data_IF_902573380262
#
_entry.id   IF_902573380262
#
_cell.length_a   1.000
_cell.length_b   1.000
_cell.length_c   1.000
_cell.angle_alpha   90.00
_cell.angle_beta   90.00
_cell.angle_gamma   90.00
#
_symmetry.space_group_name_H-M   'P 1'
#
loop_
_entity.id
_entity.type
_entity.pdbx_description
1 polymer ?
#
# COMPACT_ATOMS: atom_id res chain seq x y z
N UNK A 1 -20.06 -11.52 -6.79
CA UNK A 1 -18.39 -11.84 -6.39
C UNK A 1 -17.87 -10.73 -7.10
N UNK A 2 -16.83 -10.08 -7.32
CA UNK A 2 -16.01 -9.32 -8.11
C UNK A 2 -15.19 -10.06 -8.89
N UNK A 3 -14.59 -9.93 -9.82
CA UNK A 3 -14.00 -10.54 -10.73
C UNK A 3 -12.65 -10.31 -11.05
N UNK A 4 -11.86 -10.35 -10.31
CA UNK A 4 -10.40 -9.79 -10.14
C UNK A 4 -9.73 -10.18 -11.46
N UNK A 5 -8.94 -10.08 -11.91
CA UNK A 5 -7.43 -9.69 -12.18
C UNK A 5 -6.51 -9.30 -12.22
N UNK A 6 -4.99 -10.14 -11.94
CA UNK A 6 -3.99 -9.65 -11.29
C UNK A 6 -2.93 -9.42 -12.54
N UNK A 7 -2.28 -7.90 -13.15
CA UNK A 7 -1.36 -7.67 -13.81
C UNK A 7 0.13 -7.83 -12.97
N UNK A 8 0.46 -8.70 -13.11
CA UNK A 8 1.94 -8.83 -12.63
C UNK A 8 1.46 -9.18 -11.40
N UNK A 9 2.48 -10.94 -11.08
CA UNK A 9 2.08 -11.42 -10.15
C UNK A 9 3.32 -11.48 -8.86
N UNK A 10 3.92 -10.24 -9.17
CA UNK A 10 5.43 -9.64 -7.85
C UNK A 10 4.64 -10.30 -6.65
N UNK A 11 5.67 -9.09 -5.89
CA UNK A 11 5.27 -9.50 -4.36
C UNK A 11 3.88 -8.83 -3.88
N UNK A 12 3.44 -7.55 -4.43
CA UNK A 12 2.12 -7.34 -4.17
C UNK A 12 0.79 -8.18 -4.81
N UNK A 13 1.00 -8.25 -6.13
CA UNK A 13 0.14 -9.35 -6.44
C UNK A 13 -0.14 -10.48 -6.18
N UNK A 14 1.10 -11.38 -5.46
CA UNK A 14 0.91 -12.65 -4.72
C UNK A 14 0.56 -12.49 -3.48
N UNK A 15 0.50 -11.33 -2.47
CA UNK A 15 -0.01 -10.90 -1.35
C UNK A 15 -1.53 -10.80 -1.11
N UNK A 16 -1.87 -9.76 -2.48
CA UNK A 16 -3.36 -9.37 -2.86
C UNK A 16 -3.81 -10.68 -3.55
N UNK A 17 -3.43 -11.91 -4.16
CA UNK A 17 -3.91 -13.27 -3.91
C UNK A 17 -4.28 -14.00 -2.81
N UNK A 18 -3.86 -14.16 -2.07
CA UNK A 18 -3.34 -14.58 -0.38
C UNK A 18 -4.59 -14.01 0.12
N UNK A 19 -5.26 -12.75 -0.14
CA UNK A 19 -5.94 -12.20 0.73
C UNK A 19 -7.23 -12.18 -0.26
N UNK A 20 -7.02 -12.44 -1.27
CA UNK A 20 -8.58 -12.31 -1.96
C UNK A 20 -8.91 -13.95 -2.68
N UNK A 21 -8.30 -14.66 -2.58
CA UNK A 21 -8.86 -16.27 -3.11
C UNK A 21 -9.12 -16.81 -1.63
N UNK A 22 -10.46 -17.26 -1.96
CA UNK A 22 -11.45 -17.91 -0.75
C UNK A 22 -11.92 -16.83 -0.08
N UNK A 23 -11.73 -15.58 -0.18
CA UNK A 23 -12.64 -14.54 0.98
C UNK A 23 -13.51 -14.10 0.13
N UNK A 24 -14.73 -14.12 0.75
CA UNK A 24 -15.82 -13.66 0.53
C UNK A 24 -15.97 -12.11 -0.34
N UNK A 25 -16.98 -12.30 -1.55
CA UNK A 25 -16.87 -10.93 -2.25
C UNK A 25 -16.05 -10.92 -3.47
N UNK A 26 -14.91 -12.15 -3.80
CA UNK A 26 -13.75 -11.57 -4.52
C UNK A 26 -13.68 -13.01 -5.49
N UNK A 27 -13.69 -13.04 -6.72
CA UNK A 27 -13.03 -14.20 -7.50
C UNK A 27 -11.86 -13.72 -8.43
N UNK A 28 -10.62 -14.82 -8.08
CA UNK A 28 -9.47 -14.47 -9.25
C UNK A 28 -9.52 -14.97 -10.16
N UNK A 29 -9.90 -14.01 -11.69
CA UNK A 29 -10.21 -15.06 -12.83
C UNK A 29 -9.28 -14.85 -13.65
N UNK A 30 -7.74 -14.07 -13.76
CA UNK A 30 -7.05 -14.59 -14.41
C UNK A 30 -5.64 -14.35 -13.61
N UNK A 31 -4.17 -14.19 -13.87
CA UNK A 31 -3.07 -13.82 -14.08
C UNK A 31 -2.44 -13.26 -15.07
N UNK A 32 -1.64 -12.27 -15.10
CA UNK A 32 -0.78 -12.08 -15.88
C UNK A 32 0.84 -11.99 -15.98
N UNK A 33 1.51 -12.42 -16.13
CA UNK A 33 3.01 -12.08 -15.56
C UNK A 33 4.01 -13.12 -17.05
N UNK A 34 5.12 -12.56 -17.41
CA UNK A 34 6.36 -13.25 -17.88
C UNK A 34 7.54 -13.98 -17.24
N UNK A 35 6.62 -14.42 -16.41
CA UNK A 35 7.04 -15.29 -15.42
C UNK A 35 7.07 -16.99 -15.89
N UNK A 36 7.58 -17.88 -15.92
CA UNK A 36 6.65 -19.35 -16.01
C UNK A 36 6.13 -19.77 -15.03
N UNK A 37 4.92 -20.27 -15.23
CA UNK A 37 4.07 -20.83 -13.86
C UNK A 37 4.28 -21.35 -12.26
N UNK A 38 5.49 -22.28 -12.93
CA UNK A 38 6.11 -23.27 -12.20
C UNK A 38 6.95 -21.69 -11.20
N UNK A 39 7.39 -21.33 -11.36
CA UNK A 39 8.31 -20.39 -10.46
C UNK A 39 7.06 -19.58 -10.11
N UNK A 40 5.96 -18.88 -10.91
CA UNK A 40 5.19 -18.18 -9.84
C UNK A 40 4.18 -18.45 -8.84
N UNK A 41 3.87 -20.28 -9.03
CA UNK A 41 3.24 -21.54 -8.37
C UNK A 41 4.58 -21.34 -6.43
N UNK A 42 5.87 -21.71 -7.22
CA UNK A 42 7.03 -21.66 -5.92
C UNK A 42 6.68 -20.69 -5.35
N UNK A 43 6.72 -19.27 -5.65
CA UNK A 43 6.90 -18.07 -5.23
C UNK A 43 5.38 -17.84 -4.25
N UNK A 44 4.65 -18.52 -4.70
CA UNK A 44 3.34 -18.41 -4.32
C UNK A 44 3.14 -19.05 -2.66
N UNK A 45 3.96 -20.44 -2.54
CA UNK A 45 3.81 -21.05 -1.49
C UNK A 45 4.57 -20.31 -0.44
N UNK A 46 5.57 -20.21 -0.90
CA UNK A 46 7.00 -20.07 -0.09
C UNK A 46 7.36 -18.72 -0.46
N UNK A 47 7.25 -17.67 0.80
CA UNK A 47 7.70 -16.08 0.86
C UNK A 47 8.64 -16.04 1.76
N UNK A 48 9.85 -15.44 1.92
CA UNK A 48 10.86 -15.11 2.83
C UNK A 48 10.46 -13.48 3.91
N UNK A 49 9.63 -12.85 3.31
CA UNK A 49 9.26 -11.69 4.54
C UNK A 49 7.59 -12.30 4.86
N UNK A 50 6.76 -12.89 4.44
CA UNK A 50 5.40 -13.38 4.98
C UNK A 50 5.29 -14.94 5.03
N UNK A 51 6.12 -15.67 5.16
CA UNK A 51 6.43 -16.59 5.70
C UNK A 51 5.46 -17.90 4.08
N UNK A 52 5.16 -18.57 4.56
CA UNK A 52 4.66 -19.83 3.80
C UNK A 52 2.91 -19.60 3.83
N UNK A 53 2.33 -20.01 2.90
CA UNK A 53 1.11 -19.64 2.24
C UNK A 53 0.35 -21.12 2.86
N UNK A 54 -0.59 -20.40 3.46
CA UNK A 54 -1.73 -21.33 4.09
C UNK A 54 -2.05 -22.93 3.39
N UNK A 55 -2.34 -22.41 2.10
CA UNK A 55 -3.11 -23.19 0.98
C UNK A 55 -1.32 -23.54 0.05
N UNK A 56 -0.76 -23.52 0.68
CA UNK A 56 0.78 -24.22 -0.10
C UNK A 56 0.66 -25.65 -0.58
N UNK A 57 0.54 -26.59 0.11
CA UNK A 57 0.29 -27.90 0.00
C UNK A 57 -0.63 -28.20 -1.20
N UNK A 58 -1.72 -27.15 -1.29
CA UNK A 58 -2.84 -27.71 -2.58
C UNK A 58 -2.50 -26.16 -3.52
N UNK A 59 -1.27 -25.87 -3.87
CA UNK A 59 -0.50 -24.85 -4.75
C UNK A 59 -0.35 -26.19 -6.28
N UNK A 60 -0.26 -25.99 -6.94
CA UNK A 60 0.10 -26.71 -8.36
C UNK A 60 -0.07 -26.31 -9.59
N UNK A 61 1.61 -26.21 -10.26
CA UNK A 61 1.74 -25.59 -11.65
C UNK A 61 0.99 -26.01 -12.83
N UNK A 62 -0.03 -25.51 -13.37
CA UNK A 62 -0.18 -26.17 -15.16
C UNK A 62 1.02 -25.78 -15.80
N UNK A 63 0.87 -25.96 -17.32
CA UNK A 63 1.48 -25.84 -18.64
C UNK A 63 1.25 -24.16 -18.40
N UNK A 64 -0.08 -23.71 -18.34
CA UNK A 64 -0.37 -22.25 -18.34
C UNK A 64 -1.34 -21.53 -17.59
N UNK A 65 -1.40 -21.92 -15.79
CA UNK A 65 -1.62 -22.09 -14.65
C UNK A 65 -1.35 -22.35 -13.95
N UNK A 66 -2.04 -21.74 -12.60
CA UNK A 66 -1.95 -22.28 -11.19
C UNK A 66 -2.93 -23.00 -10.88
N UNK A 67 -3.34 -24.07 -10.19
CA UNK A 67 -4.08 -24.81 -9.81
C UNK A 67 -4.20 -24.19 -8.16
N UNK A 68 -4.87 -23.55 -7.49
CA UNK A 68 -4.96 -23.59 -5.81
C UNK A 68 -6.56 -24.38 -5.32
N UNK A 69 -6.73 -25.16 -4.28
CA UNK A 69 -7.45 -26.03 -3.66
C UNK A 69 -8.72 -25.96 -4.58
N UNK A 70 -7.93 -27.06 -5.79
CA UNK A 70 -9.11 -27.12 -6.90
C UNK A 70 -9.37 -26.53 -7.63
N UNK A 71 -9.52 -24.91 -7.37
CA UNK A 71 -9.52 -24.13 -8.37
C UNK A 71 -8.70 -23.54 -9.48
N UNK A 72 -8.34 -23.72 -10.72
CA UNK A 72 -7.52 -23.33 -11.73
C UNK A 72 -7.43 -21.99 -12.62
N UNK A 73 -6.69 -21.38 -11.95
CA UNK A 73 -6.31 -19.89 -12.64
C UNK A 73 -5.43 -19.76 -13.71
N UNK A 74 -5.79 -19.36 -14.93
CA UNK A 74 -4.98 -19.08 -16.32
C UNK A 74 -3.86 -18.22 -15.71
N UNK A 75 -3.30 -18.52 -16.54
CA UNK A 75 -1.68 -17.64 -16.56
C UNK A 75 -1.45 -17.21 -17.99
N UNK A 76 -1.39 -15.87 -18.34
CA UNK A 76 -1.44 -15.07 -19.86
C UNK A 76 -0.53 -14.78 -19.35
N UNK A 77 0.82 -14.24 -20.60
CA UNK A 77 2.28 -13.90 -20.56
C UNK A 77 2.69 -12.79 -21.74
N UNK A 78 1.28 -11.85 -21.69
CA UNK A 78 1.23 -11.03 -22.70
C UNK A 78 1.81 -9.63 -21.72
N UNK A 79 2.92 -9.12 -22.47
CA UNK A 79 3.71 -7.39 -22.14
C UNK A 79 2.97 -6.37 -22.58
N UNK A 80 2.08 -6.37 -23.53
CA UNK A 80 1.18 -5.38 -24.08
C UNK A 80 0.00 -5.79 -23.28
N UNK A 81 -0.32 -5.22 -22.35
CA UNK A 81 -2.08 -4.91 -21.45
C UNK A 81 -3.20 -4.87 -22.06
N UNK A 82 -3.20 -3.91 -23.86
CA UNK A 82 -4.35 -3.95 -24.74
C UNK A 82 -4.34 -5.48 -25.39
N UNK A 83 -3.80 -6.83 -25.40
CA UNK A 83 -3.92 -7.74 -26.12
C UNK A 83 -4.52 -8.78 -25.16
N UNK A 84 -4.28 -8.21 -23.62
CA UNK A 84 -5.12 -9.21 -22.67
C UNK A 84 -6.53 -9.52 -23.08
N UNK A 85 -7.22 -10.51 -22.75
CA UNK A 85 -9.13 -10.95 -23.24
C UNK A 85 -9.41 -10.09 -22.00
N UNK A 86 -9.28 -9.34 -20.85
CA UNK A 86 -10.18 -9.03 -20.35
C UNK A 86 -12.07 -9.03 -20.08
N UNK A 87 -12.04 -8.37 -21.64
CA UNK A 87 -13.81 -8.38 -22.01
C UNK A 87 -14.36 -9.57 -22.18
N UNK A 88 -13.34 -10.79 -22.56
CA UNK A 88 -13.72 -12.22 -22.89
C UNK A 88 -14.11 -12.62 -21.25
N UNK A 89 -13.26 -12.72 -20.58
CA UNK A 89 -13.81 -13.33 -19.57
C UNK A 89 -14.40 -12.64 -18.70
N UNK A 90 -14.97 -11.24 -18.94
CA UNK A 90 -16.09 -10.79 -17.89
C UNK A 90 -15.16 -9.57 -16.86
N UNK A 91 -13.67 -9.34 -16.87
CA UNK A 91 -13.15 -8.87 -15.57
C UNK A 91 -13.84 -7.30 -15.34
N UNK A 92 -14.17 -7.56 -13.94
CA UNK A 92 -14.59 -6.32 -13.75
C UNK A 92 -13.57 -5.65 -12.62
N UNK A 93 -12.40 -5.92 -12.33
CA UNK A 93 -11.10 -5.01 -11.68
C UNK A 93 -10.01 -5.43 -12.31
N UNK A 94 -9.57 -4.91 -12.69
CA UNK A 94 -7.76 -4.97 -12.69
C UNK A 94 -6.69 -4.65 -11.72
N UNK A 95 -6.51 -5.54 -11.25
CA UNK A 95 -5.35 -5.20 -10.10
C UNK A 95 -3.35 -4.98 -10.71
N UNK A 96 -2.98 -3.88 -11.38
CA UNK A 96 -2.01 -3.59 -11.81
C UNK A 96 -0.64 -3.50 -10.68
N UNK A 97 -0.43 -4.14 -11.11
CA UNK A 97 1.03 -4.54 -10.13
C UNK A 97 2.09 -4.31 -10.47
N UNK A 98 2.30 -4.84 -11.88
CA UNK A 98 3.90 -4.70 -12.73
C UNK A 98 4.76 -3.37 -12.94
N UNK A 99 4.25 -1.64 -12.05
CA UNK A 99 4.95 -0.85 -11.63
C UNK A 99 5.41 -0.21 -13.40
N UNK A 100 4.95 -0.97 -13.97
CA UNK A 100 5.27 -0.49 -15.56
C UNK A 100 3.35 0.73 -16.47
N UNK A 101 2.12 0.28 -15.92
CA UNK A 101 0.80 0.80 -16.00
C UNK A 101 0.80 2.23 -15.21
N UNK A 102 1.88 2.57 -14.61
CA UNK A 102 1.64 3.43 -13.21
C UNK A 102 0.87 4.85 -13.90
N UNK A 103 0.01 5.14 -14.78
CA UNK A 103 -0.50 6.69 -14.73
C UNK A 103 -1.87 6.30 -15.74
N UNK A 104 -2.85 7.17 -15.65
CA UNK A 104 -4.13 6.58 -16.53
C UNK A 104 -3.94 6.65 -18.09
N UNK A 105 -3.39 7.30 -18.59
CA UNK A 105 -2.81 7.02 -19.84
C UNK A 105 -2.26 5.91 -19.77
N UNK A 106 -1.45 5.06 -19.28
CA UNK A 106 -0.91 4.13 -19.88
C UNK A 106 -1.91 2.79 -18.92
N UNK A 107 -2.44 2.54 -18.12
CA UNK A 107 -3.54 1.74 -17.62
C UNK A 107 -5.04 2.12 -18.48
N UNK A 108 -5.37 3.02 -19.56
CA UNK A 108 -6.05 3.14 -20.29
C UNK A 108 -6.01 1.54 -21.44
N UNK A 109 -4.95 1.05 -21.45
CA UNK A 109 -4.60 -0.21 -22.16
C UNK A 109 -5.58 -1.54 -21.62
N UNK A 110 -5.51 -1.40 -20.20
CA UNK A 110 -6.37 -2.57 -19.81
C UNK A 110 -7.91 -2.44 -19.52
N UNK A 111 -8.49 -0.89 -20.05
CA UNK A 111 -10.22 -0.57 -20.52
C UNK A 111 -10.10 -0.59 -21.85
N UNK A 112 -9.12 -0.67 -22.43
CA UNK A 112 -9.39 -0.82 -23.86
C UNK A 112 -9.20 -2.72 -24.29
N UNK A 113 -8.69 -3.76 -23.53
CA UNK A 113 -8.72 -4.90 -23.23
C UNK A 113 -10.16 -5.06 -22.50
N UNK A 114 -11.05 -4.30 -22.32
CA UNK A 114 -12.36 -5.03 -21.77
C UNK A 114 -12.77 -4.97 -20.31
N UNK A 115 -11.78 -4.40 -19.76
CA UNK A 115 -12.02 -4.94 -17.93
C UNK A 115 -12.85 -3.28 -17.65
N UNK A 116 -13.43 -4.00 -16.78
CA UNK A 116 -14.20 -2.16 -16.22
C UNK A 116 -13.77 -1.21 -15.43
N UNK A 117 -12.60 -1.76 -14.60
CA UNK A 117 -11.73 -0.69 -13.85
C UNK A 117 -10.35 -0.95 -13.77
N UNK A 118 -9.80 -0.45 -12.82
CA UNK A 118 -8.55 -0.77 -13.02
C UNK A 118 -8.15 0.10 -11.83
N UNK A 119 -7.43 -0.90 -10.74
CA UNK A 119 -6.86 -0.05 -9.35
C UNK A 119 -5.19 -0.40 -9.83
N UNK A 120 -4.70 0.58 -9.86
CA UNK A 120 -2.95 1.04 -9.53
C UNK A 120 -2.26 0.47 -8.58
N UNK A 121 -1.78 -0.58 -8.19
CA UNK A 121 -0.40 -0.84 -6.94
C UNK A 121 -0.12 0.35 -7.01
N UNK A 122 0.43 1.64 -7.03
CA UNK A 122 1.55 2.38 -6.72
C UNK A 122 0.67 4.12 -7.14
N UNK A 123 2.06 5.10 -6.77
CA UNK A 123 1.26 6.68 -7.36
C UNK A 123 1.36 6.73 -8.63
N UNK A 124 0.33 7.07 -8.83
CA UNK A 124 0.04 7.03 -10.76
C UNK A 124 -0.05 8.43 -11.42
N UNK A 125 0.17 9.48 -10.65
CA UNK A 125 -0.16 10.59 -10.97
C UNK A 125 -1.48 12.10 -10.23
N UNK A 126 -1.42 13.22 -10.85
CA UNK A 126 -2.51 14.05 -10.69
C UNK A 126 -3.82 13.80 -10.96
N UNK A 127 -3.79 13.29 -12.27
CA UNK A 127 -4.81 13.27 -13.49
C UNK A 127 -5.92 11.94 -12.97
N UNK A 128 -5.99 11.29 -11.79
CA UNK A 128 -6.89 10.25 -11.84
C UNK A 128 -6.79 10.05 -10.07
N UNK A 129 -8.09 9.47 -9.20
CA UNK A 129 -8.17 9.41 -7.84
C UNK A 129 -7.42 8.59 -7.12
N UNK A 130 -6.83 9.24 -5.95
CA UNK A 130 -5.30 8.49 -5.21
C UNK A 130 -6.32 8.17 -3.80
N UNK A 131 -6.18 7.11 -4.09
CA UNK A 131 -7.31 6.26 -2.75
C UNK A 131 -6.46 5.71 -1.70
N UNK A 132 -6.73 6.27 -0.18
CA UNK A 132 -6.30 5.37 0.60
C UNK A 132 -7.84 4.93 1.57
N UNK A 133 -8.07 3.88 1.75
CA UNK A 133 -9.23 3.53 2.53
C UNK A 133 -9.10 3.81 3.72
N UNK A 134 -10.81 3.51 3.89
CA UNK A 134 -11.38 4.62 5.31
C UNK A 134 -10.37 6.43 5.69
N UNK A 135 -10.17 6.71 4.42
CA UNK A 135 -9.72 8.08 4.66
C UNK A 135 -10.91 8.93 3.35
N UNK A 136 -10.77 8.91 2.24
CA UNK A 136 -11.02 9.33 1.30
C UNK A 136 -11.87 8.31 -0.28
N UNK A 137 -12.04 7.23 0.48
CA UNK A 137 -12.37 6.41 -1.01
C UNK A 137 -14.31 6.55 -1.09
N UNK A 138 -14.84 7.52 -0.49
CA UNK A 138 -16.32 7.86 -0.63
C UNK A 138 -15.99 9.28 -1.63
N UNK A 139 -14.98 9.53 -2.12
CA UNK A 139 -14.98 10.86 -3.16
C UNK A 139 -14.87 10.07 -4.66
N UNK A 140 -14.82 8.78 -4.91
CA UNK A 140 -14.71 7.90 -5.75
C UNK A 140 -16.24 8.20 -6.25
N UNK A 141 -16.79 8.01 -7.85
CA UNK A 141 -18.29 8.18 -8.34
C UNK A 141 -18.33 7.39 -9.35
N UNK A 142 -19.13 6.83 -10.24
CA UNK A 142 -19.30 5.37 -11.03
C UNK A 142 -18.66 6.09 -11.94
N UNK A 143 -18.48 7.17 -12.78
CA UNK A 143 -17.42 7.56 -13.97
C UNK A 143 -16.02 7.13 -13.25
N UNK A 144 -15.60 7.27 -12.56
CA UNK A 144 -14.43 6.59 -12.26
C UNK A 144 -13.97 5.51 -12.96
N UNK A 145 -13.09 5.09 -13.87
CA UNK A 145 -12.14 4.03 -13.94
C UNK A 145 -11.01 2.95 -13.33
N UNK A 146 -10.05 4.37 -13.41
CA UNK A 146 -8.73 4.13 -13.27
C UNK A 146 -8.63 4.90 -11.85
N UNK A 147 -7.68 4.45 -10.77
CA UNK A 147 -7.75 4.53 -9.58
C UNK A 147 -6.21 4.74 -9.10
N UNK A 148 -5.66 4.87 -8.66
CA UNK A 148 -4.34 4.75 -7.54
C UNK A 148 -4.68 4.50 -6.47
N UNK A 149 -4.27 3.55 -5.45
CA UNK A 149 -4.42 3.28 -4.48
C UNK A 149 -2.93 3.12 -3.46
N UNK A 150 -2.20 4.57 -3.89
CA UNK A 150 -1.70 5.31 -3.45
C UNK A 150 -0.34 4.29 -2.95
N UNK A 151 0.77 4.72 -2.20
CA UNK A 151 1.85 4.15 -1.81
C UNK A 151 1.33 3.53 -0.31
N UNK A 152 2.18 2.69 0.18
CA UNK A 152 2.28 1.50 1.55
C UNK A 152 2.84 3.09 2.34
N UNK A 153 3.59 3.71 2.48
CA UNK A 153 3.67 4.96 3.44
C UNK A 153 2.72 5.94 3.35
N UNK A 154 2.08 6.12 2.25
CA UNK A 154 0.57 7.16 2.25
C UNK A 154 -0.38 6.45 2.78
N UNK A 155 -0.12 5.10 2.72
CA UNK A 155 -1.71 4.44 3.51
C UNK A 155 -1.51 4.51 4.72
N UNK A 156 -0.16 4.64 5.72
CA UNK A 156 -0.05 4.59 6.76
C UNK A 156 0.12 6.37 7.61
N UNK A 157 0.54 6.87 6.29
CA UNK A 157 0.48 8.57 7.09
C UNK A 157 -1.08 8.85 7.34
N UNK A 158 -1.51 8.63 5.94
CA UNK A 158 -3.34 9.39 6.09
C UNK A 158 -3.84 9.40 6.92
N UNK A 159 -4.61 7.56 7.35
CA UNK A 159 -5.17 7.79 8.86
C UNK A 159 -4.70 8.38 10.39
N UNK A 160 -3.51 8.21 10.44
CA UNK A 160 -2.84 8.94 11.66
C UNK A 160 -3.26 10.50 11.33
N UNK A 161 -2.25 10.94 9.90
CA UNK A 161 -2.56 12.51 9.97
C UNK A 161 -3.77 12.90 10.25
N UNK A 162 -5.04 12.47 9.12
CA UNK A 162 -6.53 12.65 9.62
C UNK A 162 -6.99 12.83 10.66
N UNK A 163 -7.10 11.47 11.80
CA UNK A 163 -7.53 11.59 13.02
C UNK A 163 -6.37 12.75 13.95
N UNK A 164 -5.40 12.90 13.97
CA UNK A 164 -4.55 14.03 14.15
C UNK A 164 -4.95 15.43 13.60
N UNK A 165 -5.51 15.48 12.62
CA UNK A 165 -6.02 16.98 12.00
C UNK A 165 -7.32 17.33 12.86
N UNK A 166 -7.77 16.32 12.61
CA UNK A 166 -9.03 16.51 12.53
C UNK A 166 -9.41 16.62 14.64
N UNK A 167 -8.37 16.12 15.58
CA UNK A 167 -8.17 16.95 16.85
C UNK A 167 -7.59 18.05 17.05
N UNK A 168 -6.50 18.45 16.18
CA UNK A 168 -5.43 19.59 16.16
C UNK A 168 -5.37 19.69 14.82
N UNK A 169 -5.89 20.96 14.39
CA UNK A 169 -5.43 21.43 13.54
C UNK A 169 -4.02 21.37 13.06
N UNK A 170 -3.74 20.71 11.55
CA UNK A 170 -2.16 20.77 11.75
C UNK A 170 -1.90 22.02 10.61
N UNK A 171 -0.92 22.46 11.15
CA UNK A 171 -0.09 23.95 10.57
C UNK A 171 1.12 23.72 9.78
N UNK A 172 1.72 22.82 9.95
CA UNK A 172 3.06 22.49 8.99
C UNK A 172 3.49 20.80 9.95
N UNK A 173 3.89 20.08 9.20
CA UNK A 173 5.16 19.13 9.65
C UNK A 173 6.00 18.51 8.65
N UNK A 174 6.67 17.61 9.57
CA UNK A 174 8.12 16.88 8.81
C UNK A 174 7.37 15.09 9.18
N UNK A 175 7.41 14.60 7.89
CA UNK A 175 7.14 13.10 7.93
C UNK A 175 8.30 12.52 7.48
N UNK A 176 8.82 11.12 8.40
CA UNK A 176 9.99 10.35 8.12
C UNK A 176 9.57 8.87 8.70
N UNK A 177 9.86 7.79 7.62
CA UNK A 177 9.58 7.20 7.40
C UNK A 177 10.99 6.31 7.56
N UNK A 178 10.95 5.24 8.64
CA UNK A 178 12.13 4.17 8.68
C UNK A 178 11.36 2.71 7.48
N UNK A 179 11.77 2.94 6.58
CA UNK A 179 11.34 2.05 5.49
C UNK A 179 11.90 0.58 5.75
N UNK A 180 11.50 -0.46 5.46
CA UNK A 180 12.07 -1.64 4.88
C UNK A 180 12.67 -1.56 3.93
N UNK A 181 13.51 -2.66 3.88
CA UNK A 181 14.29 -2.79 2.06
C UNK A 181 12.86 -3.19 1.15
N UNK A 182 12.84 -3.15 -0.36
CA UNK A 182 11.99 -3.17 -1.32
C UNK A 182 13.01 -3.69 -2.60
N UNK A 183 12.10 -4.33 -3.69
CA UNK A 183 12.69 -4.91 -4.94
C UNK A 183 13.30 -4.14 -5.80
N UNK A 184 13.19 -3.18 -5.49
CA UNK A 184 13.94 -2.09 -6.19
C UNK A 184 15.05 -1.55 -5.77
N UNK A 185 15.39 -1.93 -4.78
CA UNK A 185 17.03 -1.91 -4.45
C UNK A 185 17.78 -2.59 -4.66
N UNK A 186 19.25 -2.50 -4.98
CA UNK A 186 20.20 -3.45 -5.09
C UNK A 186 20.68 -4.62 -4.23
N UNK A 187 20.86 -6.10 -4.04
CA UNK A 187 21.42 -6.20 -3.09
C UNK A 187 22.67 -6.59 -2.66
N UNK A 188 23.74 -6.23 -4.02
CA UNK A 188 24.68 -5.97 -4.11
C UNK A 188 24.85 -4.76 -4.69
N UNK A 189 26.01 -3.77 -4.27
CA UNK A 189 26.22 -2.57 -4.77
C UNK A 189 26.49 -3.24 -6.33
N UNK A 190 25.71 -2.38 -7.16
CA UNK A 190 25.58 -2.34 -8.64
C UNK A 190 24.33 -1.20 -9.69
N UNK A 191 24.74 -1.59 -10.82
CA UNK A 191 23.66 -0.26 -11.65
C UNK A 191 22.14 0.12 -11.25
N UNK A 192 21.85 0.72 -10.76
CA UNK A 192 19.94 0.88 -10.89
C UNK A 192 19.78 1.15 -11.70
N UNK A 193 18.50 0.54 -12.19
CA UNK A 193 17.43 0.44 -13.41
C UNK A 193 17.58 2.23 -13.50
N UNK A 194 16.72 2.83 -12.66
CA UNK A 194 17.02 4.54 -12.95
C UNK A 194 17.51 5.48 -12.01
N UNK A 195 19.06 4.97 -12.40
CA UNK A 195 20.33 5.93 -11.75
C UNK A 195 20.51 6.16 -10.43
N UNK A 196 19.70 5.30 -9.88
CA UNK A 196 19.82 6.04 -8.22
C UNK A 196 20.96 5.53 -8.03
N UNK A 197 21.72 6.64 -7.01
CA UNK A 197 23.11 6.71 -6.72
C UNK A 197 23.34 5.76 -5.45
N UNK A 198 21.90 6.47 -4.60
CA UNK A 198 22.00 5.28 -3.16
C UNK A 198 20.90 3.87 -3.18
N UNK A 199 19.93 3.95 -4.29
CA UNK A 199 19.77 2.46 -4.27
C UNK A 199 20.82 1.01 -4.80
N UNK A 200 21.37 2.35 -5.80
CA UNK A 200 22.77 1.23 -6.10
C UNK A 200 23.38 0.85 -5.17
N UNK A 201 23.59 0.92 -4.04
CA UNK A 201 24.36 -0.08 -3.01
C UNK A 201 23.40 -0.52 -2.40
N UNK A 202 24.16 -1.58 -1.70
CA UNK A 202 23.49 -3.08 -1.22
C UNK A 202 22.22 -2.78 0.20
N UNK A 203 21.03 -2.99 -0.27
CA UNK A 203 20.23 -2.80 0.70
C UNK A 203 20.40 -3.70 1.96
N UNK A 204 21.17 -4.97 2.25
CA UNK A 204 20.90 -5.82 3.58
C UNK A 204 22.32 -4.83 4.23
N UNK A 205 22.66 -4.16 4.35
CA UNK A 205 24.20 -3.96 5.06
C UNK A 205 24.30 -1.99 5.19
N UNK A 206 22.84 -1.33 4.97
CA UNK A 206 23.26 0.33 4.66
C UNK A 206 21.76 0.85 5.07
N UNK A 207 22.00 2.12 6.03
CA UNK A 207 21.02 2.99 5.79
C UNK A 207 21.26 3.55 4.54
N UNK A 208 19.90 3.63 3.73
CA UNK A 208 20.06 4.30 2.64
C UNK A 208 18.79 5.55 2.46
N UNK A 209 19.11 6.98 2.75
CA UNK A 209 18.16 7.85 2.71
C UNK A 209 17.91 8.00 1.02
N UNK A 210 16.54 8.52 0.84
CA UNK A 210 15.28 8.93 0.26
C UNK A 210 14.91 9.37 -0.10
N UNK A 211 14.32 10.14 -0.98
CA UNK A 211 12.83 11.18 -1.16
C UNK A 211 11.84 10.07 -0.91
N UNK A 212 10.52 10.83 -0.63
CA UNK A 212 9.48 9.95 -0.66
C UNK A 212 7.89 10.96 -0.72
N UNK A 213 7.49 10.20 -1.80
CA UNK A 213 6.28 11.23 -2.36
C UNK A 213 5.09 11.36 -1.35
N UNK A 214 5.36 10.57 -0.38
CA UNK A 214 3.68 10.29 0.75
C UNK A 214 3.97 11.35 0.93
N UNK A 215 4.53 12.45 1.57
CA UNK A 215 4.06 13.78 2.26
C UNK A 215 3.46 14.85 1.25
N UNK A 216 3.91 14.97 0.04
CA UNK A 216 3.21 15.76 -1.48
C UNK A 216 1.94 14.64 -1.58
N UNK A 217 2.03 13.18 -1.72
CA UNK A 217 0.85 12.41 -1.85
C UNK A 217 -0.34 13.26 -0.59
N UNK A 218 -0.31 13.68 0.38
CA UNK A 218 -1.20 13.87 1.10
C UNK A 218 -1.95 14.84 1.18
N UNK A 219 -1.99 15.64 0.07
CA UNK A 219 -3.05 16.49 -0.33
C UNK A 219 -3.78 16.28 -1.13
N UNK A 220 -3.52 14.83 -1.65
CA UNK A 220 -4.35 14.27 -3.24
C UNK A 220 -5.49 13.62 -2.44
N UNK A 221 -5.07 13.32 -0.92
CA UNK A 221 -5.96 12.38 0.23
C UNK A 221 -7.13 13.15 0.95
N UNK A 222 -5.95 14.06 1.51
CA UNK A 222 -6.81 15.27 2.98
C UNK A 222 -6.16 16.39 2.09
N UNK A 223 -7.38 17.10 1.54
CA UNK A 223 -6.95 18.57 0.93
C UNK A 223 -6.27 19.52 1.57
N UNK A 224 -7.13 19.59 3.04
CA UNK A 224 -6.08 20.52 4.13
C UNK A 224 -4.94 20.22 4.34
N UNK A 225 -4.29 19.48 4.09
CA UNK A 225 -3.05 19.12 4.51
C UNK A 225 -1.84 19.23 2.91
N UNK A 226 -2.56 19.83 2.03
CA UNK A 226 -1.78 20.04 0.92
C UNK A 226 -0.54 20.93 1.47
N UNK A 227 0.58 20.76 0.94
CA UNK A 227 1.41 21.83 1.31
C UNK A 227 2.03 21.92 2.40
N UNK A 228 1.16 21.71 3.42
CA UNK A 228 1.31 21.70 5.04
C UNK A 228 2.63 20.59 5.49
N UNK A 229 2.99 19.71 4.68
CA UNK A 229 3.64 18.18 5.55
C UNK A 229 5.02 18.34 3.85
N UNK A 230 6.29 18.27 4.37
CA UNK A 230 7.62 17.44 3.73
C UNK A 230 7.64 16.51 4.62
N UNK A 231 8.58 15.36 3.77
CA UNK A 231 8.94 14.07 4.21
C UNK A 231 10.40 13.74 3.51
N UNK A 232 10.63 12.74 4.13
CA UNK A 232 12.08 11.54 3.56
C UNK A 232 11.76 10.43 4.08
N UNK A 233 12.43 9.66 3.37
CA UNK A 233 12.51 8.01 4.13
C UNK A 233 14.09 7.69 4.18
N UNK A 234 14.26 6.59 5.52
CA UNK A 234 15.62 6.17 5.77
C UNK A 234 15.42 4.17 5.63
N UNK A 235 16.22 3.78 4.51
CA UNK A 235 15.21 2.59 4.16
C UNK A 235 16.17 2.06 4.84
N UNK A 236 16.16 0.75 5.62
CA UNK A 236 16.92 -0.05 6.73
C UNK A 236 16.70 -0.98 6.35
N UNK A 237 17.99 -2.43 6.71
CA UNK A 237 17.72 -3.74 6.42
C UNK A 237 17.13 -4.76 7.17
N UNK A 238 16.13 -4.33 6.89
CA UNK A 238 14.96 -5.09 7.27
C UNK A 238 13.73 -5.68 6.45
N UNK A 239 13.45 -7.20 6.33
CA UNK A 239 12.90 -7.67 4.80
C UNK A 239 11.16 -6.94 5.04
N UNK A 240 11.09 -6.40 6.08
CA UNK A 240 9.43 -5.97 5.80
C UNK A 240 8.89 -5.00 7.77
N UNK A 241 7.70 -4.17 7.55
CA UNK A 241 7.94 -3.65 8.85
C UNK A 241 8.43 -2.45 9.09
N UNK A 242 7.68 -1.41 8.49
CA UNK A 242 8.10 -0.04 8.79
C UNK A 242 7.24 0.83 9.53
N UNK A 243 7.82 2.26 10.02
CA UNK A 243 7.12 2.91 10.75
C UNK A 243 6.99 4.15 9.97
N UNK A 244 5.84 5.30 10.20
CA UNK A 244 6.03 6.76 9.43
C UNK A 244 5.67 7.43 10.94
N UNK A 245 6.91 8.40 11.13
CA UNK A 245 6.88 9.43 12.42
C UNK A 245 6.68 10.49 11.68
N UNK A 246 5.57 10.87 12.20
CA UNK A 246 4.92 12.42 12.02
C UNK A 246 5.45 13.68 13.14
N UNK A 247 6.22 14.23 13.07
CA UNK A 247 6.31 15.78 13.32
C UNK A 247 5.48 16.76 13.16
N UNK A 248 4.86 17.26 13.96
CA UNK A 248 3.79 18.45 13.66
C UNK A 248 3.36 19.13 14.35
N UNK A 249 3.07 20.96 13.89
CA UNK A 249 2.95 21.89 14.50
C UNK A 249 1.76 22.23 14.75
N UNK A 250 0.87 21.57 15.21
CA UNK A 250 -0.67 21.71 15.60
C UNK A 250 -1.26 23.23 16.29
N UNK A 251 -2.26 23.32 16.02
CA UNK A 251 -3.67 24.40 16.61
C UNK A 251 -4.26 23.91 17.85
N UNK A 252 -4.52 24.36 18.96
CA UNK A 252 -5.41 23.86 20.01
C UNK A 252 -5.16 24.50 21.20
N UNK A 253 -6.48 24.02 22.14
CA UNK A 253 -5.99 24.25 24.01
C UNK A 253 -5.88 23.28 24.45
N UNK A 254 -4.84 23.33 25.41
CA UNK A 254 -4.73 22.15 26.20
C UNK A 254 -4.36 20.38 25.68
N UNK A 255 -3.99 20.38 24.24
CA UNK A 255 -3.24 19.36 23.77
C UNK A 255 -2.21 18.81 24.81
N UNK A 256 -2.55 17.12 24.92
CA UNK A 256 -1.75 16.67 25.88
C UNK A 256 -1.67 14.98 25.02
N UNK A 257 -0.69 14.10 25.35
CA UNK A 257 -0.32 12.84 24.85
C UNK A 257 -1.47 12.02 25.30
N UNK A 258 -2.53 12.29 26.28
CA UNK A 258 -3.56 11.55 26.65
C UNK A 258 -4.67 11.43 25.32
N UNK A 259 -5.12 13.41 25.42
CA UNK A 259 -5.78 13.43 24.23
C UNK A 259 -5.77 13.04 23.21
N UNK A 260 -4.68 13.06 22.46
CA UNK A 260 -3.87 12.72 21.02
C UNK A 260 -4.38 11.20 20.93
N UNK A 261 -3.73 10.37 22.04
CA UNK A 261 -3.90 8.51 22.21
C UNK A 261 -5.67 8.35 22.51
N UNK A 262 -6.36 9.37 23.13
CA UNK A 262 -7.66 9.13 22.90
C UNK A 262 -8.45 9.55 21.49
N UNK A 263 -8.02 10.57 20.95
CA UNK A 263 -8.45 10.66 19.52
C UNK A 263 -8.23 9.26 18.52
N UNK A 264 -6.78 9.34 19.00
CA UNK A 264 -6.23 8.30 17.70
C UNK A 264 -7.20 6.72 18.12
N UNK A 265 -6.95 6.42 19.36
CA UNK A 265 -8.29 5.03 19.75
C UNK A 265 -10.06 5.62 19.36
N UNK A 266 -10.05 6.60 19.70
CA UNK A 266 -11.93 6.60 19.02
C UNK A 266 -11.65 6.89 17.59
N UNK A 267 -10.44 6.99 16.84
CA UNK A 267 -10.58 6.89 15.02
C UNK A 267 -9.87 5.27 14.65
N UNK A 268 -9.93 4.56 15.54
CA UNK A 268 -9.65 3.06 15.04
C UNK A 268 -10.69 2.46 14.31
N UNK A 269 -10.06 1.91 13.42
CA UNK A 269 -10.97 0.80 12.49
C UNK A 269 -10.61 -0.36 12.16
N UNK A 270 -11.37 -1.49 11.17
CA UNK A 270 -10.46 -2.41 10.20
C UNK A 270 -9.15 -1.92 9.57
N UNK A 271 -8.87 -0.60 9.32
CA UNK A 271 -7.96 0.01 8.38
C UNK A 271 -7.10 0.81 9.22
N UNK A 272 -7.21 1.83 10.84
CA UNK A 272 -6.53 2.22 11.46
C UNK A 272 -6.58 1.21 13.01
N UNK A 273 -5.80 0.73 13.30
CA UNK A 273 -5.35 -0.03 14.23
C UNK A 273 -4.54 1.08 15.35
N UNK A 274 -4.83 0.45 16.71
CA UNK A 274 -4.35 0.96 17.86
C UNK A 274 -3.32 0.49 19.00
N UNK A 275 -2.75 0.52 19.40
CA UNK A 275 -1.90 -0.54 19.81
C UNK A 275 -1.21 0.33 21.30
N UNK A 276 -1.18 -0.03 22.44
CA UNK A 276 -0.13 0.29 23.54
C UNK A 276 1.01 -0.30 24.14
N UNK A 277 1.01 -1.49 23.27
CA UNK A 277 1.87 -2.72 23.09
C UNK A 277 3.60 -2.18 22.89
N UNK A 278 4.85 -2.68 23.35
CA UNK A 278 6.10 -2.00 23.11
C UNK A 278 6.81 -2.84 22.10
N UNK A 279 5.98 -2.85 20.56
CA UNK A 279 6.48 -3.29 19.14
C UNK A 279 7.82 -2.80 18.64
N UNK A 280 8.04 -3.80 18.11
CA UNK A 280 9.15 -3.74 16.87
C UNK A 280 8.60 -4.11 15.60
N UNK A 281 9.40 -3.71 14.56
CA UNK A 281 9.45 -4.30 13.34
C UNK A 281 8.91 -5.77 13.21
N UNK A 282 9.38 -6.53 13.87
CA UNK A 282 9.40 -8.16 13.19
C UNK A 282 7.72 -8.33 13.68
N UNK A 283 6.82 -7.80 14.65
CA UNK A 283 5.60 -8.05 15.72
C UNK A 283 4.71 -7.40 14.67
N UNK A 284 5.45 -6.82 13.74
CA UNK A 284 4.12 -6.51 12.52
C UNK A 284 4.15 -6.42 11.40
N UNK A 285 4.56 -7.56 10.73
CA UNK A 285 4.74 -8.78 10.15
C UNK A 285 3.24 -9.29 9.67
N UNK A 286 2.80 -9.23 8.59
CA UNK A 286 1.14 -9.70 8.33
C UNK A 286 0.27 -9.29 9.36
N UNK A 287 0.46 -7.90 9.42
CA UNK A 287 -1.02 -7.19 9.83
C UNK A 287 -1.76 -6.64 8.20
N UNK A 288 -2.99 -6.29 9.21
CA UNK A 288 -4.19 -5.89 8.18
C UNK A 288 -3.95 -4.23 8.11
N UNK A 289 -3.56 -3.87 9.46
CA UNK A 289 -4.18 -2.50 9.76
C UNK A 289 -3.21 -1.65 8.38
N UNK A 290 -4.24 -0.70 7.65
CA UNK A 290 -3.37 0.07 7.02
C UNK A 290 -2.41 0.88 7.17
N UNK A 291 -2.56 1.29 8.83
CA UNK A 291 -1.91 2.43 9.51
C UNK A 291 -1.91 1.55 10.79
N UNK A 292 -0.64 1.27 11.85
CA UNK A 292 -1.74 0.64 13.32
C UNK A 292 -0.60 1.76 14.17
N UNK A 293 -1.09 2.50 14.72
CA UNK A 293 -1.18 3.75 15.80
C UNK A 293 -0.38 3.64 16.89
N UNK A 294 0.98 3.82 17.07
CA UNK A 294 1.48 3.43 18.18
C UNK A 294 1.50 4.52 19.49
N UNK A 295 0.85 4.32 20.74
CA UNK A 295 0.22 4.98 21.52
C UNK A 295 1.58 5.38 22.74
N UNK A 296 2.36 4.15 22.47
CA UNK A 296 3.57 4.64 23.22
C UNK A 296 4.81 5.52 22.85
N UNK A 297 4.31 5.96 21.44
CA UNK A 297 5.78 7.07 20.60
C UNK A 297 4.50 8.37 20.77
N UNK A 298 3.68 8.72 21.54
CA UNK A 298 3.40 9.92 21.50
C UNK A 298 3.92 11.36 22.32
N UNK A 299 4.32 12.21 21.76
CA UNK A 299 5.02 13.37 22.51
C UNK A 299 4.32 14.90 22.10
N UNK A 300 4.38 15.47 23.04
CA UNK A 300 3.73 16.90 22.99
C UNK A 300 4.76 18.11 24.37
N UNK A 301 4.65 18.73 23.21
CA UNK A 301 5.72 20.20 23.95
C UNK A 301 4.62 21.01 23.26
N UNK A 302 4.52 22.23 23.88
CA UNK A 302 3.75 23.77 24.19
C UNK A 302 4.85 24.60 23.97
N UNK A 303 4.66 25.08 22.44
CA UNK A 303 4.94 26.07 21.88
C UNK A 303 4.67 27.62 23.00
N UNK A 304 3.13 27.71 22.43
CA UNK A 304 2.70 28.95 22.94
C UNK A 304 1.06 28.64 23.19
N UNK A 305 0.17 29.65 23.69
CA UNK A 305 -1.12 29.38 24.38
C UNK A 305 -1.71 28.61 23.38
N UNK A 306 -1.84 28.21 21.94
CA UNK A 306 -2.19 27.74 21.31
C UNK A 306 -1.68 26.83 20.14
N UNK A 307 -0.24 26.92 20.68
CA UNK A 307 0.18 26.22 19.50
C UNK A 307 1.21 25.01 20.07
N UNK A 308 1.26 23.60 19.96
CA UNK A 308 1.39 22.77 20.16
C UNK A 308 2.66 22.02 18.81
N UNK A 309 4.39 21.71 18.92
CA UNK A 309 4.53 20.86 18.58
C UNK A 309 4.52 18.89 19.58
N UNK A 310 3.87 18.25 18.14
CA UNK A 310 3.59 17.02 18.69
C UNK A 310 4.12 15.70 17.67
N UNK A 311 4.51 15.08 18.40
CA UNK A 311 4.89 13.29 17.66
C UNK A 311 4.04 12.75 17.24
N UNK A 312 3.33 11.69 16.43
CA UNK A 312 2.93 10.73 16.64
C UNK A 312 3.47 9.83 15.48
N UNK A 313 3.77 8.24 15.50
CA UNK A 313 3.93 7.18 15.33
C UNK A 313 3.08 6.36 14.76
N UNK A 314 3.13 5.37 13.75
CA UNK A 314 2.44 4.46 13.02
C UNK A 314 3.15 3.36 12.81
N UNK A 315 2.79 2.35 12.85
CA UNK A 315 3.71 1.30 12.05
C UNK A 315 2.81 0.83 11.04
N UNK A 316 3.57 0.26 9.82
CA UNK A 316 3.01 -0.69 8.36
C UNK A 316 3.41 -1.63 8.52
N UNK A 317 3.18 -2.52 8.36
CA UNK A 317 3.83 -3.64 7.19
C UNK A 317 3.66 -3.00 5.33
N UNK A 318 4.66 -2.86 5.14
CA UNK A 318 4.97 -1.82 3.89
C UNK A 318 4.30 -3.23 2.82
N UNK A 319 3.96 -4.36 2.98
CA UNK A 319 3.92 -5.23 1.95
C UNK A 319 2.00 -6.00 2.24
N UNK A 320 1.91 -6.13 3.56
CA UNK A 320 0.84 -6.86 3.84
C UNK A 320 -0.49 -5.70 3.88
N UNK A 321 0.26 -4.77 5.17
CA UNK A 321 -0.42 -3.70 5.35
C UNK A 321 -1.45 -3.10 3.85
N UNK A 322 -0.46 -2.20 3.25
CA UNK A 322 -0.44 -2.10 2.09
C UNK A 322 -1.57 -3.00 1.19
N UNK A 323 -1.42 -4.36 0.95
CA UNK A 323 -2.02 -4.59 0.24
C UNK A 323 -3.31 -5.03 0.51
N UNK A 324 -3.49 -5.40 1.92
CA UNK A 324 -4.93 -5.16 2.62
C UNK A 324 -5.67 -4.26 2.36
N UNK A 325 -5.19 -3.04 2.29
CA UNK A 325 -5.91 -1.59 2.00
C UNK A 325 -6.05 -1.79 0.56
N UNK A 326 -5.54 -1.76 0.01
CA UNK A 326 -5.89 -2.18 -1.56
C UNK A 326 -6.99 -3.18 -1.89
N UNK A 327 -6.99 -3.75 -1.57
CA UNK A 327 -7.81 -5.45 -1.52
C UNK A 327 -9.32 -4.41 -0.88
N UNK A 328 -9.14 -3.76 -0.53
CA UNK A 328 -10.46 -3.27 0.76
C UNK A 328 -10.84 -2.26 -0.41
N UNK A 329 -9.99 -1.04 -1.49
CA UNK A 329 -10.46 -0.35 -2.28
C UNK A 329 -11.05 -0.72 -3.29
N UNK A 330 -9.71 -2.52 -3.80
CA UNK A 330 -11.24 -3.06 -4.67
C UNK A 330 -12.64 -3.24 -5.11
N UNK A 331 -12.70 -3.93 -3.65
CA UNK A 331 -14.10 -4.65 -3.70
C UNK A 331 -14.87 -2.99 -3.08
N UNK A 332 -14.64 -2.15 -2.93
CA UNK A 332 -15.44 -0.57 -2.91
C UNK A 332 -15.82 -0.25 -3.97
N UNK A 333 -14.71 0.16 -4.93
CA UNK A 333 -14.18 0.89 -6.50
C UNK A 333 -15.67 0.02 -7.06
N UNK A 334 -15.15 -1.37 -7.00
CA UNK A 334 -16.00 -2.68 -7.78
C UNK A 334 -17.62 -2.30 -7.60
N UNK A 335 -18.23 -2.19 -6.05
CA UNK A 335 -19.32 -1.71 -6.21
C UNK A 335 -20.50 -0.63 -6.09
N UNK A 336 -19.10 0.61 -6.34
CA UNK A 336 -20.06 1.88 -6.86
C UNK A 336 -20.62 2.10 -8.00
#
# INVERSE_FOLDING_TARGET
MVKVAINGFGRIGRLAFRQMFGAEGYEIVAINDLTSPAMLAHLLKYDSAQGRYALADKVVAGEDSITVDGKTIKIYAEKNAADLPWGEIGVDVVLECTGFYCSKEKSQAHIDAGAKKVVISAPAGKDLPTIVFSVNENTLTKDDKIISAASCTTNCLAPMANALNKYAPIQSGIMTTVHALTGDQMVLDGPHRKGDLRRARAAAVNIVPNSTGAAKAIGLVIPELNGKLIGSAQRVPVPTGSTTILVAVVKGKDITVEGINAAMKAASSASFGYTEEPLVSSDIIGITYGSLFDATQTMVTKIDDDTYQVQVVSWYDNENSYTSQMVRTIKYFAEI
#
